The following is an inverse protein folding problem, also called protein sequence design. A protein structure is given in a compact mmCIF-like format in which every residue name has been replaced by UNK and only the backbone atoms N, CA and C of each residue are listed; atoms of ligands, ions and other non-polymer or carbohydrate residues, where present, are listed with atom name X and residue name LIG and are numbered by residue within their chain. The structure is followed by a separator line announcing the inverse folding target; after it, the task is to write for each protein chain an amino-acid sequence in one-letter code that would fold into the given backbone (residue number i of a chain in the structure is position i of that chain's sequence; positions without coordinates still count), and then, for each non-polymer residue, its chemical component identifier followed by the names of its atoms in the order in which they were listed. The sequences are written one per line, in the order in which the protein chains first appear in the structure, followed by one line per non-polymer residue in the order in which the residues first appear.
data_IF_709934253498
#
_entry.id   IF_709934253498
#
_cell.length_a   1.000
_cell.length_b   1.000
_cell.length_c   1.000
_cell.angle_alpha   90.00
_cell.angle_beta   90.00
_cell.angle_gamma   90.00
#
_symmetry.space_group_name_H-M   'P 1'
#
loop_
_entity.id
_entity.type
_entity.pdbx_description
1 polymer ?
#
# COMPACT_ATOMS: atom_id res chain seq x y z
N UNK A 1 45.35 -5.66 -10.84
CA UNK A 1 43.77 -5.57 -11.40
C UNK A 1 43.80 -6.53 -11.99
N UNK A 2 42.60 -7.31 -11.44
CA UNK A 2 41.92 -8.62 -12.69
C UNK A 2 40.63 -8.15 -12.72
N UNK A 3 40.54 -7.89 -14.08
CA UNK A 3 39.30 -7.39 -14.82
C UNK A 3 38.93 -8.69 -15.03
N UNK A 4 37.48 -8.85 -14.18
CA UNK A 4 36.56 -9.68 -14.42
C UNK A 4 36.05 -9.64 -15.66
N UNK A 5 36.40 -10.51 -16.69
CA UNK A 5 35.09 -10.12 -18.14
C UNK A 5 33.87 -11.12 -17.63
N UNK A 6 33.03 -10.53 -17.34
CA UNK A 6 31.63 -11.02 -17.57
C UNK A 6 31.42 -12.17 -19.07
N UNK A 7 31.28 -12.89 -18.98
CA UNK A 7 30.49 -13.51 -19.87
C UNK A 7 28.93 -13.05 -19.87
N UNK A 8 28.77 -12.14 -20.54
CA UNK A 8 27.67 -11.53 -20.89
C UNK A 8 27.07 -13.05 -22.01
N UNK A 9 26.32 -14.07 -22.19
CA UNK A 9 25.58 -14.49 -22.86
C UNK A 9 25.44 -13.50 -24.06
N UNK A 10 26.15 -13.74 -25.38
CA UNK A 10 25.62 -13.16 -26.67
C UNK A 10 24.40 -12.40 -26.80
N UNK A 11 23.26 -13.32 -26.19
CA UNK A 11 22.16 -13.17 -26.01
C UNK A 11 20.89 -12.45 -25.72
N UNK A 12 21.69 -11.96 -24.18
CA UNK A 12 21.15 -11.79 -22.93
C UNK A 12 20.39 -9.92 -23.31
N UNK A 13 19.11 -10.05 -22.92
CA UNK A 13 18.08 -8.78 -23.12
C UNK A 13 18.64 -7.82 -22.32
N UNK A 14 19.68 -8.12 -21.19
CA UNK A 14 20.38 -7.05 -20.10
C UNK A 14 20.16 -6.04 -20.40
N UNK A 15 20.92 -5.63 -21.56
CA UNK A 15 21.29 -4.11 -21.99
C UNK A 15 20.55 -3.63 -22.73
N UNK A 16 19.10 -4.21 -23.56
CA UNK A 16 18.29 -3.82 -23.73
C UNK A 16 17.40 -3.37 -22.68
N UNK A 17 16.67 -3.98 -21.72
CA UNK A 17 16.66 -3.71 -20.35
C UNK A 17 17.21 -1.94 -19.76
N UNK A 18 18.21 -2.60 -19.52
CA UNK A 18 18.99 -1.42 -18.98
C UNK A 18 18.74 0.23 -19.49
N UNK A 19 18.58 -0.11 -21.28
CA UNK A 19 18.68 1.36 -22.20
C UNK A 19 17.33 1.72 -22.14
N UNK A 20 16.08 0.77 -22.33
CA UNK A 20 14.50 0.84 -22.16
C UNK A 20 14.50 1.99 -20.86
N UNK A 21 15.24 1.02 -19.70
CA UNK A 21 14.84 1.75 -18.42
C UNK A 21 14.99 3.42 -18.33
N UNK A 22 16.78 3.42 -19.08
CA UNK A 22 16.88 5.06 -19.30
C UNK A 22 16.46 5.74 -19.57
N UNK A 23 15.63 5.28 -21.43
CA UNK A 23 15.43 6.19 -22.65
C UNK A 23 13.56 6.11 -22.02
N UNK A 24 12.96 5.36 -21.45
CA UNK A 24 11.39 5.07 -21.35
C UNK A 24 11.12 6.11 -19.79
N UNK A 25 11.85 5.50 -19.00
CA UNK A 25 11.71 6.09 -17.58
C UNK A 25 12.37 7.20 -16.91
N UNK A 26 13.65 7.68 -17.90
CA UNK A 26 14.41 8.31 -16.92
C UNK A 26 15.27 7.36 -15.81
N UNK A 27 15.55 6.06 -15.89
CA UNK A 27 15.63 5.58 -14.54
C UNK A 27 17.62 5.04 -14.83
N UNK A 28 18.11 5.68 -13.93
CA UNK A 28 19.26 5.04 -14.03
C UNK A 28 19.95 4.12 -12.70
N UNK A 29 20.44 2.59 -13.56
CA UNK A 29 20.39 1.72 -12.70
C UNK A 29 21.55 1.58 -11.47
N UNK A 30 21.17 0.73 -10.28
CA UNK A 30 21.58 1.13 -8.97
C UNK A 30 22.18 0.01 -8.55
N UNK A 31 23.32 -0.04 -8.34
CA UNK A 31 24.22 -1.39 -7.60
C UNK A 31 24.87 -1.47 -6.16
N UNK A 32 23.47 -1.86 -5.37
CA UNK A 32 24.15 -1.43 -3.73
C UNK A 32 24.44 -2.54 -3.06
N UNK A 33 25.30 -3.72 -4.07
CA UNK A 33 26.03 -4.65 -3.40
C UNK A 33 27.47 -4.60 -3.87
N UNK A 34 27.92 -4.24 -3.02
CA UNK A 34 29.97 -4.48 -3.71
C UNK A 34 29.94 -5.32 -4.05
N UNK A 35 29.74 -7.09 -3.22
CA UNK A 35 30.33 -7.74 -3.59
C UNK A 35 29.64 -8.70 -4.90
N UNK A 36 28.50 -7.93 -5.68
CA UNK A 36 27.63 -8.76 -6.46
C UNK A 36 27.55 -7.52 -7.36
N UNK A 37 28.83 -7.25 -8.40
CA UNK A 37 28.30 -5.70 -8.80
C UNK A 37 27.78 -6.12 -10.10
N UNK A 38 27.47 -7.32 -10.77
CA UNK A 38 26.47 -7.81 -11.63
C UNK A 38 24.81 -7.47 -11.34
N UNK A 39 24.50 -7.02 -10.32
CA UNK A 39 23.36 -6.92 -9.94
C UNK A 39 22.26 -5.65 -9.99
N UNK A 40 21.33 -5.14 -10.67
CA UNK A 40 21.16 -3.76 -11.00
C UNK A 40 20.02 -3.56 -10.04
N UNK A 41 19.55 -2.49 -9.45
CA UNK A 41 18.37 -2.61 -9.03
C UNK A 41 17.94 -1.12 -10.21
N UNK A 42 16.49 -1.42 -10.42
CA UNK A 42 15.86 -0.09 -11.62
C UNK A 42 14.75 -0.13 -9.86
N UNK A 43 14.50 1.29 -10.32
CA UNK A 43 13.93 2.54 -8.82
C UNK A 43 12.94 3.45 -8.99
N UNK A 44 11.82 3.78 -8.84
CA UNK A 44 11.12 5.03 -8.89
C UNK A 44 12.25 6.30 -8.31
N UNK A 45 12.77 7.18 -8.83
CA UNK A 45 13.02 8.80 -8.52
C UNK A 45 12.51 9.35 -7.46
N UNK A 46 10.79 9.27 -7.62
CA UNK A 46 10.02 9.80 -6.60
C UNK A 46 9.58 9.59 -5.22
N UNK A 47 9.48 8.02 -5.14
CA UNK A 47 8.59 6.79 -4.48
C UNK A 47 9.76 5.55 -4.05
N UNK A 48 10.78 6.26 -4.34
CA UNK A 48 12.08 4.71 -3.96
C UNK A 48 11.46 3.17 -3.67
N UNK A 49 10.12 3.23 -4.24
CA UNK A 49 10.03 1.48 -5.02
C UNK A 49 10.76 0.69 -6.25
N UNK A 50 11.03 -0.18 -5.85
CA UNK A 50 11.81 -0.87 -6.40
C UNK A 50 10.53 -1.57 -7.99
N UNK A 51 11.07 -1.37 -9.13
CA UNK A 51 10.27 -2.47 -10.19
C UNK A 51 10.69 -2.99 -11.10
N UNK A 52 12.26 -3.58 -10.99
CA UNK A 52 12.87 -4.32 -11.37
C UNK A 52 14.31 -4.13 -10.74
N UNK A 53 14.75 -5.94 -11.10
CA UNK A 53 15.90 -5.93 -10.23
C UNK A 53 16.61 -7.16 -11.41
N UNK A 54 17.86 -6.65 -11.78
CA UNK A 54 18.55 -7.64 -12.91
C UNK A 54 19.41 -8.11 -12.38
N UNK A 55 20.20 -9.44 -12.25
CA UNK A 55 20.79 -10.33 -11.94
C UNK A 55 21.60 -11.26 -12.27
N UNK A 56 22.88 -11.76 -11.72
CA UNK A 56 23.60 -12.44 -12.82
C UNK A 56 23.73 -13.50 -12.02
N UNK A 57 22.94 -14.80 -11.94
CA UNK A 57 22.78 -15.90 -11.26
C UNK A 57 23.36 -17.45 -12.18
N UNK A 58 23.83 -18.52 -10.88
CA UNK A 58 24.01 -19.37 -11.63
C UNK A 58 22.63 -20.20 -11.85
N UNK A 59 22.84 -20.84 -12.82
CA UNK A 59 21.76 -21.66 -13.94
C UNK A 59 20.68 -22.68 -12.86
N UNK A 60 21.16 -22.99 -11.94
CA UNK A 60 20.64 -24.21 -10.66
C UNK A 60 20.16 -23.66 -9.59
N UNK A 61 20.43 -22.43 -9.61
CA UNK A 61 19.95 -21.17 -8.70
C UNK A 61 18.00 -20.62 -8.83
N UNK A 62 18.04 -20.57 -9.87
CA UNK A 62 16.43 -20.46 -10.32
C UNK A 62 15.80 -21.70 -10.82
N UNK A 63 16.48 -22.88 -10.42
CA UNK A 63 15.96 -24.15 -10.73
C UNK A 63 15.38 -24.56 -12.57
N UNK A 64 17.10 -24.09 -13.00
CA UNK A 64 17.37 -24.07 -14.60
C UNK A 64 18.61 -25.45 -14.56
N UNK A 65 18.73 -26.22 -15.45
CA UNK A 65 19.54 -27.74 -16.20
C UNK A 65 20.75 -26.98 -17.14
N UNK A 66 21.78 -27.49 -16.32
CA UNK A 66 22.99 -26.96 -17.23
C UNK A 66 24.02 -26.47 -16.25
N UNK A 67 25.32 -25.92 -16.57
CA UNK A 67 26.29 -25.24 -15.74
C UNK A 67 25.98 -24.01 -16.27
N UNK A 68 26.85 -22.87 -15.95
CA UNK A 68 27.10 -21.60 -16.00
C UNK A 68 26.05 -20.18 -15.38
N UNK A 69 26.22 -19.15 -15.76
CA UNK A 69 25.21 -18.86 -15.08
C UNK A 69 24.20 -17.85 -16.20
N UNK A 70 23.34 -17.26 -15.53
CA UNK A 70 21.77 -16.80 -16.58
C UNK A 70 21.82 -15.08 -16.12
N UNK A 71 20.98 -14.24 -16.96
CA UNK A 71 20.59 -13.15 -16.48
C UNK A 71 19.36 -13.58 -16.27
N UNK A 72 18.82 -12.63 -15.35
CA UNK A 72 17.18 -12.52 -15.41
C UNK A 72 16.65 -11.09 -14.75
N UNK A 73 15.92 -11.23 -14.50
CA UNK A 73 15.13 -9.81 -14.31
C UNK A 73 13.73 -10.25 -13.19
N UNK A 74 14.18 -9.85 -12.24
CA UNK A 74 12.79 -9.90 -11.01
C UNK A 74 12.04 -8.22 -11.62
N UNK A 75 10.86 -8.88 -11.54
CA UNK A 75 9.81 -7.34 -11.96
C UNK A 75 8.60 -7.92 -10.70
N UNK A 76 8.08 -7.11 -10.76
CA UNK A 76 6.54 -6.89 -10.27
C UNK A 76 5.33 -7.34 -10.76
N UNK A 77 3.93 -7.79 -10.13
CA UNK A 77 3.46 -8.60 -11.17
C UNK A 77 2.10 -8.32 -10.10
N UNK A 78 1.02 -8.09 -10.74
CA UNK A 78 -0.31 -8.68 -9.61
C UNK A 78 -0.63 -10.22 -9.56
N UNK A 79 -0.77 -10.72 -8.84
CA UNK A 79 -0.44 -12.14 -8.54
C UNK A 79 -1.53 -12.83 -9.55
N UNK A 80 -2.89 -12.45 -9.69
CA UNK A 80 -3.33 -13.09 -10.78
C UNK A 80 -2.55 -13.35 -12.34
N UNK A 81 -2.20 -12.20 -12.82
CA UNK A 81 -1.62 -11.77 -13.92
C UNK A 81 -0.55 -12.92 -13.84
N UNK A 82 0.46 -12.61 -12.68
CA UNK A 82 1.81 -13.67 -12.45
C UNK A 82 1.32 -15.12 -12.11
N UNK A 83 0.04 -15.72 -11.59
CA UNK A 83 -0.25 -16.66 -11.75
C UNK A 83 -0.32 -17.26 -13.76
N UNK A 84 -0.84 -16.97 -14.43
CA UNK A 84 -1.24 -17.18 -15.74
C UNK A 84 0.48 -17.18 -16.54
N UNK A 85 1.34 -15.77 -15.90
CA UNK A 85 2.51 -15.84 -16.65
C UNK A 85 3.47 -16.84 -16.86
N UNK A 86 3.22 -17.55 -15.62
CA UNK A 86 4.09 -18.61 -14.97
C UNK A 86 4.25 -19.74 -16.03
N UNK A 87 2.74 -20.18 -17.04
CA UNK A 87 3.23 -21.19 -18.03
C UNK A 87 3.73 -20.60 -19.30
N UNK A 88 4.25 -18.82 -19.68
CA UNK A 88 4.75 -19.13 -20.37
C UNK A 88 6.56 -19.71 -20.35
N UNK A 89 7.23 -19.69 -21.75
CA UNK A 89 8.50 -20.13 -21.76
C UNK A 89 9.24 -19.08 -21.07
N UNK A 90 10.35 -19.41 -20.32
CA UNK A 90 11.24 -18.66 -19.90
C UNK A 90 10.89 -17.85 -18.50
N UNK A 91 9.71 -17.33 -18.21
CA UNK A 91 8.97 -16.96 -16.58
C UNK A 91 9.27 -18.28 -15.65
N UNK A 92 9.49 -17.40 -14.63
CA UNK A 92 9.80 -18.53 -13.68
C UNK A 92 9.02 -17.67 -12.29
N UNK A 93 9.04 -18.58 -10.93
CA UNK A 93 8.40 -17.86 -9.75
C UNK A 93 9.65 -17.05 -9.48
N UNK A 94 9.14 -16.18 -8.29
CA UNK A 94 10.01 -14.72 -7.93
C UNK A 94 11.38 -15.68 -7.36
N UNK A 95 12.85 -15.06 -7.55
CA UNK A 95 14.01 -15.20 -6.97
C UNK A 95 14.31 -14.43 -5.97
N UNK A 96 14.56 -14.49 -4.79
CA UNK A 96 14.68 -13.94 -3.53
C UNK A 96 13.44 -13.26 -3.44
N UNK A 97 12.69 -12.68 -4.14
CA UNK A 97 11.55 -11.59 -3.91
C UNK A 97 10.64 -12.50 -3.77
N UNK A 98 9.16 -11.68 -3.02
CA UNK A 98 7.89 -12.50 -2.54
C UNK A 98 7.06 -13.08 -3.91
N UNK A 99 6.99 -14.35 -3.45
CA UNK A 99 6.41 -15.65 -4.74
C UNK A 99 4.87 -15.07 -4.47
N UNK A 100 5.04 -14.30 -4.39
CA UNK A 100 2.82 -13.71 -4.70
C UNK A 100 2.84 -12.36 -5.85
N UNK A 101 3.78 -11.14 -5.40
CA UNK A 101 3.55 -9.91 -6.14
C UNK A 101 4.68 -10.22 -7.16
N UNK A 102 5.81 -10.95 -7.60
CA UNK A 102 7.19 -10.85 -8.39
C UNK A 102 6.79 -11.92 -8.86
N UNK A 103 7.79 -12.16 -10.11
CA UNK A 103 7.89 -13.12 -11.55
C UNK A 103 9.75 -12.88 -11.72
N UNK A 104 10.04 -14.07 -12.10
CA UNK A 104 11.43 -13.69 -12.33
C UNK A 104 11.48 -13.97 -14.05
N UNK A 105 12.05 -13.17 -14.89
CA UNK A 105 12.18 -13.38 -16.30
C UNK A 105 13.66 -13.82 -16.38
N UNK A 106 13.49 -14.82 -17.43
CA UNK A 106 14.65 -15.01 -17.81
C UNK A 106 15.32 -14.07 -19.54
N UNK A 107 16.23 -13.64 -19.03
CA UNK A 107 16.84 -12.91 -20.15
C UNK A 107 18.01 -13.51 -21.55
N UNK A 108 17.68 -14.59 -21.39
CA UNK A 108 18.80 -15.36 -21.94
C UNK A 108 18.14 -15.41 -23.54
N UNK A 109 17.37 -14.89 -23.66
CA UNK A 109 16.30 -14.86 -25.30
C UNK A 109 14.99 -16.23 -25.53
N UNK A 110 15.13 -16.73 -24.38
CA UNK A 110 13.73 -17.74 -24.29
C UNK A 110 12.40 -16.68 -24.21
N UNK A 111 12.47 -15.63 -23.82
CA UNK A 111 11.12 -15.29 -23.69
C UNK A 111 11.64 -13.71 -24.67
N UNK A 112 10.65 -13.37 -25.90
CA UNK A 112 11.00 -12.40 -26.74
C UNK A 112 11.43 -11.02 -26.14
N UNK A 113 12.51 -10.20 -26.39
CA UNK A 113 12.98 -8.82 -25.91
C UNK A 113 11.43 -7.87 -26.07
N UNK A 114 10.60 -7.67 -26.74
CA UNK A 114 9.34 -6.52 -26.81
C UNK A 114 8.42 -7.51 -25.59
N UNK A 115 8.13 -8.19 -25.19
CA UNK A 115 7.34 -9.19 -23.98
C UNK A 115 8.27 -8.54 -22.97
N UNK A 116 9.70 -8.60 -22.78
CA UNK A 116 10.57 -8.58 -21.67
C UNK A 116 9.97 -6.99 -21.20
N UNK A 117 9.97 -6.09 -22.06
CA UNK A 117 9.97 -4.77 -22.17
C UNK A 117 8.78 -4.66 -21.76
N UNK A 118 7.66 -4.68 -22.10
CA UNK A 118 6.22 -4.63 -21.68
C UNK A 118 5.89 -5.37 -20.83
N UNK A 119 6.63 -6.01 -19.95
CA UNK A 119 6.40 -6.94 -18.82
C UNK A 119 7.33 -5.91 -17.63
N UNK A 120 8.13 -4.97 -18.39
CA UNK A 120 8.66 -4.30 -17.22
C UNK A 120 7.99 -2.94 -17.46
N UNK A 121 6.99 -2.70 -18.39
CA UNK A 121 6.42 -1.04 -18.78
C UNK A 121 5.20 -1.74 -17.07
N UNK A 122 4.77 -2.91 -17.16
CA UNK A 122 3.59 -3.08 -16.28
C UNK A 122 4.37 -2.98 -14.91
N UNK A 123 5.81 -3.75 -14.95
CA UNK A 123 5.83 -3.40 -13.39
C UNK A 123 6.11 -2.28 -12.93
N UNK A 124 6.70 -1.37 -13.79
CA UNK A 124 7.08 -0.03 -13.65
C UNK A 124 5.56 1.07 -13.25
N UNK A 125 4.71 0.44 -14.06
CA UNK A 125 3.38 1.45 -13.46
C UNK A 125 2.69 0.55 -12.14
N UNK A 126 2.52 -0.13 -12.26
CA UNK A 126 1.77 -0.89 -10.79
C UNK A 126 3.02 -0.65 -9.50
N UNK A 127 4.23 0.30 -10.08
CA UNK A 127 5.27 0.42 -8.58
C UNK A 127 5.21 2.27 -9.05
N UNK A 128 4.37 2.40 -9.80
CA UNK A 128 4.41 4.21 -9.78
C UNK A 128 3.68 4.63 -8.57
N UNK A 129 4.30 5.74 -8.13
CA UNK A 129 3.50 6.62 -7.32
C UNK A 129 2.27 6.72 -7.82
N UNK A 130 1.15 6.50 -7.49
CA UNK A 130 -0.37 6.56 -7.86
C UNK A 130 -0.30 8.29 -7.86
N UNK A 131 0.35 8.68 -9.35
CA UNK A 131 -0.66 9.96 -9.19
C UNK A 131 -2.11 9.93 -8.64
N UNK A 132 -2.16 10.55 -7.83
CA UNK A 132 -3.78 10.93 -7.56
C UNK A 132 -4.35 11.49 -8.74
N UNK A 133 -4.65 10.64 -9.77
CA UNK A 133 -5.16 10.96 -11.39
C UNK A 133 -6.12 11.98 -10.74
N UNK A 134 -6.04 13.14 -11.06
CA UNK A 134 -6.35 14.15 -10.29
C UNK A 134 -7.31 14.06 -9.48
N UNK A 135 -7.50 13.88 -8.44
CA UNK A 135 -8.94 13.44 -7.76
C UNK A 135 -10.11 13.38 -7.93
N UNK A 136 -10.66 12.24 -8.89
CA UNK A 136 -12.17 12.23 -9.16
C UNK A 136 -12.38 12.23 -7.35
N UNK A 137 -12.66 13.50 -6.50
CA UNK A 137 -12.92 13.50 -5.49
C UNK A 137 -13.82 12.65 -5.48
N UNK A 138 -14.20 11.35 -4.72
CA UNK A 138 -14.98 10.50 -4.07
C UNK A 138 -16.05 11.18 -3.93
N UNK A 139 -17.21 11.21 -4.41
CA UNK A 139 -18.66 12.34 -4.54
C UNK A 139 -19.15 11.74 -3.29
N UNK A 140 -19.48 10.44 -3.36
CA UNK A 140 -20.29 9.54 -2.44
C UNK A 140 -19.52 9.51 -0.94
N UNK A 141 -20.37 9.87 0.03
CA UNK A 141 -19.88 9.62 1.43
C UNK A 141 -19.45 8.53 1.82
N UNK A 142 -18.55 7.83 2.90
CA UNK A 142 -18.27 6.67 3.18
C UNK A 142 -18.35 6.67 4.81
N UNK A 143 -18.06 5.54 5.26
CA UNK A 143 -18.25 5.32 6.86
C UNK A 143 -16.74 4.65 7.32
N UNK A 144 -16.24 5.53 8.07
CA UNK A 144 -15.34 4.76 8.41
C UNK A 144 -15.25 4.69 10.15
N UNK A 145 -14.03 3.86 10.32
CA UNK A 145 -13.82 3.58 11.75
C UNK A 145 -12.39 3.77 12.30
N UNK A 146 -11.97 4.65 13.22
CA UNK A 146 -10.56 5.31 13.32
C UNK A 146 -10.64 5.34 14.52
N UNK A 147 -9.02 4.94 14.82
CA UNK A 147 -8.76 4.43 16.57
C UNK A 147 -8.61 5.66 16.94
N UNK A 148 -9.02 6.18 18.28
CA UNK A 148 -9.12 7.39 19.28
C UNK A 148 -8.06 6.72 20.13
N UNK A 149 -6.73 7.34 20.64
CA UNK A 149 -5.90 6.65 21.80
C UNK A 149 -6.26 7.30 22.85
N UNK A 150 -7.25 7.24 24.19
CA UNK A 150 -7.42 8.46 25.15
C UNK A 150 -6.01 8.88 25.89
N UNK A 151 -5.56 8.57 25.87
CA UNK A 151 -3.75 8.82 26.26
C UNK A 151 -3.45 9.99 25.32
N UNK A 152 -3.90 9.80 24.28
CA UNK A 152 -3.41 11.31 23.33
C UNK A 152 -4.96 12.02 23.28
N UNK A 153 -5.93 11.45 23.29
CA UNK A 153 -7.27 12.77 22.94
C UNK A 153 -8.22 12.24 24.16
N UNK A 154 -8.44 13.41 25.38
CA UNK A 154 -9.80 13.31 25.88
C UNK A 154 -10.81 13.76 24.88
N UNK A 155 -11.54 12.41 24.33
CA UNK A 155 -12.46 12.87 23.27
C UNK A 155 -13.87 13.71 24.68
N UNK A 156 -14.27 13.08 25.73
CA UNK A 156 -15.25 13.19 26.40
C UNK A 156 -15.23 14.74 27.25
N UNK A 157 -14.01 15.46 27.28
CA UNK A 157 -13.24 17.01 27.61
C UNK A 157 -14.00 17.54 26.03
N UNK A 158 -13.35 16.85 25.26
CA UNK A 158 -13.71 18.38 24.31
C UNK A 158 -14.48 18.41 23.62
N UNK A 159 -15.81 17.14 23.42
CA UNK A 159 -17.22 17.20 23.25
C UNK A 159 -17.78 17.64 24.04
N UNK A 160 -17.66 17.52 25.09
CA UNK A 160 -18.16 18.75 26.82
C UNK A 160 -18.53 20.11 25.98
N UNK A 161 -17.63 20.09 25.50
CA UNK A 161 -17.10 21.78 24.87
C UNK A 161 -17.02 22.63 23.59
N UNK A 162 -17.38 21.48 22.97
CA UNK A 162 -17.94 21.59 21.53
C UNK A 162 -18.93 20.53 20.89
N UNK A 163 -19.70 20.29 20.10
CA UNK A 163 -19.91 19.80 19.15
C UNK A 163 -19.07 19.46 17.78
N UNK A 164 -18.24 20.19 17.82
CA UNK A 164 -16.89 20.52 16.44
C UNK A 164 -15.70 20.10 16.74
N UNK A 165 -14.60 19.17 16.82
CA UNK A 165 -13.33 19.24 17.38
C UNK A 165 -12.45 19.13 16.25
N UNK A 166 -11.42 19.73 16.21
CA UNK A 166 -10.43 19.49 15.19
C UNK A 166 -9.64 17.98 15.61
N UNK A 167 -9.84 17.35 14.66
CA UNK A 167 -9.57 15.67 14.45
C UNK A 167 -7.70 15.43 13.45
N UNK A 168 -7.17 14.70 13.86
CA UNK A 168 -6.08 14.06 12.60
C UNK A 168 -6.67 13.50 11.25
N UNK A 169 -6.57 14.15 9.98
CA UNK A 169 -7.09 13.43 9.16
C UNK A 169 -5.73 12.35 8.64
N UNK A 170 -6.88 11.23 8.91
CA UNK A 170 -6.04 10.03 8.02
C UNK A 170 -6.58 9.77 6.92
N UNK A 171 -6.16 9.09 5.82
CA UNK A 171 -6.80 8.88 4.58
C UNK A 171 -7.17 10.03 3.88
N UNK A 172 -8.08 9.46 2.51
CA UNK A 172 -8.71 10.69 1.74
C UNK A 172 -10.25 10.51 2.21
N UNK A 173 -10.15 11.32 3.53
CA UNK A 173 -12.09 11.48 3.96
C UNK A 173 -12.26 12.67 3.10
N UNK A 174 -13.17 12.85 3.19
CA UNK A 174 -14.18 14.16 2.20
C UNK A 174 -15.48 14.40 2.87
N UNK A 175 -15.90 15.82 2.83
CA UNK A 175 -16.73 16.62 3.33
C UNK A 175 -17.90 15.68 3.46
N UNK A 176 -18.45 15.10 4.62
CA UNK A 176 -20.15 14.20 4.55
C UNK A 176 -19.32 12.91 4.83
N UNK A 177 -18.19 12.59 4.54
CA UNK A 177 -18.19 10.94 5.46
C UNK A 177 -18.34 10.92 6.62
N UNK A 178 -19.02 9.55 6.78
CA UNK A 178 -19.12 9.31 8.66
C UNK A 178 -17.76 8.90 9.29
N UNK A 179 -17.86 9.16 10.63
CA UNK A 179 -16.41 9.41 11.77
C UNK A 179 -16.82 8.37 12.54
N UNK A 180 -16.59 6.89 12.50
CA UNK A 180 -17.08 6.29 13.76
C UNK A 180 -15.63 6.41 14.83
N UNK A 181 -15.53 7.02 16.02
CA UNK A 181 -13.94 7.08 17.01
C UNK A 181 -14.18 5.74 17.60
N UNK A 182 -12.87 4.66 17.28
CA UNK A 182 -13.39 3.32 17.96
C UNK A 182 -12.11 4.06 19.31
N UNK A 183 -12.69 3.99 20.76
CA UNK A 183 -11.85 4.41 21.62
C UNK A 183 -10.65 3.37 22.06
N UNK A 184 -9.21 3.23 22.06
CA UNK A 184 -8.93 2.28 22.37
C UNK A 184 -8.99 2.17 23.64
N UNK A 185 -8.20 1.27 23.95
CA UNK A 185 -7.73 0.39 25.29
C UNK A 185 -8.01 1.77 26.43
N UNK A 186 -8.28 1.95 28.15
CA UNK A 186 -9.14 0.64 28.49
C UNK A 186 -10.46 0.43 28.03
N UNK A 187 -11.14 1.66 27.21
CA UNK A 187 -12.57 1.42 26.70
C UNK A 187 -12.89 -0.03 25.73
N UNK A 188 -11.74 0.14 24.44
CA UNK A 188 -11.89 -0.85 23.35
C UNK A 188 -12.86 -0.80 22.44
N UNK A 189 -13.91 0.69 22.37
CA UNK A 189 -15.40 0.91 21.89
C UNK A 189 -15.57 1.65 20.63
N UNK A 190 -16.57 1.79 20.46
CA UNK A 190 -16.89 2.85 19.04
C UNK A 190 -17.57 3.85 20.57
N UNK A 191 -17.48 4.90 20.43
CA UNK A 191 -18.36 5.74 21.39
C UNK A 191 -19.05 6.76 20.68
N UNK A 192 -18.18 7.06 19.63
CA UNK A 192 -18.81 8.71 19.29
C UNK A 192 -19.15 8.54 17.57
N UNK A 193 -20.24 8.64 16.77
CA UNK A 193 -20.70 8.88 15.39
C UNK A 193 -20.19 10.39 14.90
N UNK A 194 -19.30 10.99 14.03
CA UNK A 194 -19.20 12.04 13.47
C UNK A 194 -19.64 12.21 12.53
N UNK A 195 -19.38 13.67 11.69
CA UNK A 195 -19.59 14.04 10.61
C UNK A 195 -18.50 14.62 10.10
N UNK A 196 -17.18 14.58 9.24
CA UNK A 196 -16.27 15.55 8.81
C UNK A 196 -17.07 16.45 8.15
N UNK A 197 -16.89 18.08 8.67
CA UNK A 197 -17.61 19.04 8.31
C UNK A 197 -16.45 20.37 7.45
N UNK A 198 -15.22 19.80 7.58
CA UNK A 198 -14.13 20.66 6.79
C UNK A 198 -13.02 19.38 7.38
N UNK A 199 -12.16 19.49 5.54
CA UNK A 199 -10.94 18.47 5.74
C UNK A 199 -9.80 19.00 4.63
N UNK A 200 -8.76 18.58 4.82
CA UNK A 200 -7.63 18.82 4.45
C UNK A 200 -6.68 20.19 4.67
N UNK A 201 -7.43 20.35 6.07
CA UNK A 201 -6.86 21.91 6.94
C UNK A 201 -5.44 21.83 7.16
N UNK A 202 -4.50 22.37 6.42
CA UNK A 202 -3.05 22.73 7.12
C UNK A 202 -2.48 22.75 8.63
N UNK A 203 -2.07 21.94 8.63
CA UNK A 203 -2.08 22.19 10.35
C UNK A 203 -0.12 21.45 10.51
N UNK A 204 -0.01 21.98 11.56
CA UNK A 204 1.66 21.52 11.93
C UNK A 204 2.20 21.69 13.30
N UNK A 205 2.04 20.59 13.66
CA UNK A 205 2.07 19.83 15.03
C UNK A 205 2.75 18.34 15.01
N UNK A 206 4.03 18.66 15.95
CA UNK A 206 5.08 17.49 16.15
C UNK A 206 5.52 17.49 17.48
N UNK A 207 4.93 16.49 17.54
CA UNK A 207 5.80 16.07 18.89
C UNK A 207 6.37 14.79 18.82
N UNK A 208 7.28 14.16 19.79
CA UNK A 208 7.82 12.55 19.83
C UNK A 208 6.59 11.61 19.46
N UNK A 209 5.83 11.93 19.64
CA UNK A 209 4.66 10.19 19.79
C UNK A 209 3.75 10.98 18.31
N UNK A 210 3.23 12.08 17.95
CA UNK A 210 2.49 12.40 16.94
C UNK A 210 2.92 13.32 16.05
N UNK A 211 2.79 13.41 14.85
CA UNK A 211 3.23 14.10 13.60
C UNK A 211 1.74 14.36 12.67
N UNK A 212 1.46 15.07 13.02
CA UNK A 212 0.15 16.09 12.19
C UNK A 212 0.80 16.95 11.44
N UNK A 213 0.96 16.96 10.17
CA UNK A 213 0.72 17.79 8.99
C UNK A 213 -0.81 18.43 8.47
N UNK A 214 -1.84 17.65 8.62
CA UNK A 214 -2.85 17.86 8.31
C UNK A 214 -3.94 17.46 9.05
N UNK A 215 -5.47 18.24 9.22
CA UNK A 215 -6.84 18.31 10.26
C UNK A 215 -7.34 18.16 9.23
N UNK A 216 -8.88 17.47 10.22
CA UNK A 216 -10.03 17.84 9.58
C UNK A 216 -10.65 18.44 11.42
N UNK A 217 -11.62 19.15 10.60
CA UNK A 217 -13.27 19.45 11.55
C UNK A 217 -14.39 18.26 11.53
N UNK A 218 -14.52 17.35 12.85
CA UNK A 218 -15.11 16.70 13.10
C UNK A 218 -16.72 17.19 13.71
N UNK A 219 -17.54 16.91 13.43
CA UNK A 219 -19.18 17.40 14.10
C UNK A 219 -19.85 16.02 14.55
N UNK A 220 -19.96 16.09 15.70
CA UNK A 220 -20.65 14.93 16.72
C UNK A 220 -22.14 14.86 16.33
N UNK A 221 -22.58 13.70 15.80
CA UNK A 221 -23.91 13.20 15.74
C UNK A 221 -24.53 12.39 16.91
N UNK A 222 -23.89 11.15 16.92
CA UNK A 222 -24.38 10.59 18.16
C UNK A 222 -22.91 10.01 19.19
N UNK A 223 -23.64 9.72 20.52
CA UNK A 223 -22.44 9.04 21.56
C UNK A 223 -23.31 7.73 22.01
N UNK A 224 -22.43 6.64 21.66
CA UNK A 224 -22.83 5.11 22.16
C UNK A 224 -22.41 4.73 23.24
N UNK A 225 -23.07 4.06 24.11
CA UNK A 225 -22.47 3.49 25.41
C UNK A 225 -21.87 2.07 25.20
N UNK A 226 -21.09 2.66 25.98
CA UNK A 226 -19.19 1.36 25.96
C UNK A 226 -19.95 -0.13 25.64
N UNK A 227 -20.63 -0.39 25.81
CA UNK A 227 -21.68 -2.12 25.75
C UNK A 227 -22.12 -2.07 24.41
N UNK A 228 -22.49 -1.19 23.48
CA UNK A 228 -23.32 -1.19 22.46
C UNK A 228 -22.32 -1.94 21.60
N UNK A 229 -20.76 -1.39 21.35
CA UNK A 229 -20.41 -1.75 20.23
C UNK A 229 -18.82 -1.88 20.70
N UNK A 230 -18.80 -2.91 21.44
CA UNK A 230 -17.64 -2.97 22.64
C UNK A 230 -16.31 -4.23 21.83
N UNK A 231 -15.33 -4.19 21.76
CA UNK A 231 -14.43 -5.20 21.22
C UNK A 231 -15.04 -6.52 20.52
N UNK A 232 -15.63 -6.84 21.65
CA UNK A 232 -16.18 -8.38 21.39
C UNK A 232 -17.23 -8.16 20.64
N UNK A 233 -18.25 -7.28 20.67
CA UNK A 233 -19.32 -7.02 19.99
C UNK A 233 -18.51 -6.59 18.85
N UNK A 234 -17.53 -5.92 17.99
CA UNK A 234 -17.21 -5.52 17.05
C UNK A 234 -16.32 -6.94 16.53
N UNK A 235 -16.13 -7.81 17.04
CA UNK A 235 -15.62 -9.32 16.49
C UNK A 235 -16.44 -10.14 15.41
N UNK A 236 -17.64 -10.00 15.85
CA UNK A 236 -19.11 -10.47 15.30
C UNK A 236 -19.54 -9.86 13.89
N UNK A 237 -19.06 -8.81 13.89
CA UNK A 237 -18.92 -7.78 12.59
C UNK A 237 -18.02 -7.69 11.72
N UNK A 238 -17.02 -9.20 11.73
CA UNK A 238 -15.54 -9.21 11.64
C UNK A 238 -14.38 -7.86 11.74
N UNK A 239 -14.60 -7.68 12.66
CA UNK A 239 -13.48 -6.11 13.24
C UNK A 239 -12.74 -6.96 14.59
N UNK A 240 -11.56 -7.64 14.14
CA UNK A 240 -10.81 -8.02 14.87
C UNK A 240 -9.37 -7.33 15.39
N UNK A 241 -9.36 -5.83 14.60
CA UNK A 241 -8.51 -5.18 15.36
C UNK A 241 -8.63 -3.70 14.83
N UNK A 242 -8.70 -2.77 15.17
CA UNK A 242 -8.41 -0.78 14.98
C UNK A 242 -7.27 -0.59 14.95
N UNK A 243 -6.15 -0.97 14.30
CA UNK A 243 -4.85 -0.51 14.22
C UNK A 243 -4.66 1.11 12.91
N UNK A 244 -5.92 1.29 12.51
CA UNK A 244 -5.72 2.37 11.84
C UNK A 244 -7.37 2.52 11.16
N UNK A 245 -7.31 3.56 10.14
CA UNK A 245 -8.78 3.95 9.64
C UNK A 245 -9.53 2.42 8.43
N UNK A 246 -10.14 2.14 8.98
CA UNK A 246 -10.40 1.50 7.90
C UNK A 246 -12.64 1.66 7.63
N UNK A 247 -12.75 0.60 6.76
CA UNK A 247 -14.45 1.05 6.39
C UNK A 247 -15.06 0.37 7.33
N UNK A 248 -16.53 0.37 7.35
CA UNK A 248 -17.32 -0.15 8.19
C UNK A 248 -18.16 -1.27 7.67
N UNK A 249 -18.05 -2.33 7.97
CA UNK A 249 -18.67 -3.61 7.15
C UNK A 249 -20.23 -3.13 7.19
N UNK A 250 -20.58 -3.92 6.34
CA UNK A 250 -22.54 -3.53 5.79
C UNK A 250 -23.08 -4.34 6.97
N UNK A 251 -22.89 -5.17 7.31
CA UNK A 251 -23.48 -5.51 8.53
C UNK A 251 -23.50 -4.69 9.64
N UNK A 252 -22.19 -4.42 9.98
CA UNK A 252 -21.99 -2.86 11.23
C UNK A 252 -23.30 -1.92 11.13
N UNK A 253 -22.91 -1.51 9.60
CA UNK A 253 -23.62 -0.17 9.31
C UNK A 253 -25.12 -0.65 9.63
N UNK A 254 -26.18 -1.89 9.37
CA UNK A 254 -27.00 -1.84 9.68
C UNK A 254 -27.39 -1.71 10.91
N UNK A 255 -26.49 -2.63 11.74
CA UNK A 255 -26.66 -2.30 13.61
C UNK A 255 -26.41 -0.93 14.28
N UNK A 256 -25.57 -0.24 13.66
CA UNK A 256 -25.62 0.98 14.42
C UNK A 256 -26.96 1.92 13.76
N UNK A 257 -26.95 1.59 12.45
CA UNK A 257 -28.84 2.58 11.76
C UNK A 257 -29.48 2.13 12.30
N UNK A 258 -30.40 0.87 13.08
CA UNK A 258 -31.00 0.36 13.98
C UNK A 258 -30.86 0.97 15.22
N UNK A 259 -29.58 1.11 15.95
CA UNK A 259 -29.81 2.28 17.07
C UNK A 259 -29.67 3.36 16.89
N UNK A 260 -29.11 4.33 15.78
CA UNK A 260 -29.42 5.26 15.57
C UNK A 260 -31.13 6.12 15.13
N UNK A 261 -31.57 4.97 15.07
CA UNK A 261 -33.53 5.40 14.22
C UNK A 261 -34.06 5.24 15.61
N UNK A 262 -33.83 4.15 16.55
CA UNK A 262 -34.69 3.94 17.47
C UNK A 262 -34.58 5.31 18.68
N UNK A 263 -33.11 5.85 18.61
CA UNK A 263 -32.59 7.15 19.72
C UNK A 263 -33.70 8.21 19.31
N UNK A 264 -34.07 8.43 18.07
CA UNK A 264 -35.67 10.06 17.61
C UNK A 264 -36.75 9.95 17.81
N UNK A 265 -37.12 8.36 18.69
CA UNK A 265 -38.52 8.41 18.91
C UNK A 265 -38.40 8.62 20.25
N UNK A 266 -37.49 9.10 21.36
CA UNK A 266 -37.80 9.42 22.63
C UNK A 266 -37.97 10.98 22.63
#
# INVERSE_FOLDING_TARGET
MKTTSYDITDKSHRNAVLQYAAVQYGTTPEYPWMKLPGYAVLRHSDNQKWYGIIMNVPREKPGLSGSGYVDILDIKCDPIMGGSLLYEKGILPAYHMHKGNWITILLDGSVEKDFVLSLLDMSFHITEKRQSVGKLQRTENREWIVPANPEYYDLEKAFSESDIILWKQSNHIIVGDTIYLYVAAPISAILYKCQAVEVDIPYQYDDTKVHMSRVMKIKLLHTFGQEQFNFETLKEYGIYAVRGPRSVPDSLRYAINAICSGAKEK
#
